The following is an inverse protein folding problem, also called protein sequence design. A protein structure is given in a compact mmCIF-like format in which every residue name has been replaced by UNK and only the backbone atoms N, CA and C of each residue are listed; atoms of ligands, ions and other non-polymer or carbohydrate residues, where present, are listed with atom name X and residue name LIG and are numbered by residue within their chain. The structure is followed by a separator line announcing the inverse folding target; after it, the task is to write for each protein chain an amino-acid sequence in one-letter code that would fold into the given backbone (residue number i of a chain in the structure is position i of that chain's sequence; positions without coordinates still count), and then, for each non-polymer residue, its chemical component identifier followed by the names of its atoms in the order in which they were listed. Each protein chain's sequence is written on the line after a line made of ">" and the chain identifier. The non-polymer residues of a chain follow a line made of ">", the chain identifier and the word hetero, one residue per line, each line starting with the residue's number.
data_IF_767766676715
#
_entry.id   IF_767766676715
#
_cell.length_a   1.000
_cell.length_b   1.000
_cell.length_c   1.000
_cell.angle_alpha   90.00
_cell.angle_beta   90.00
_cell.angle_gamma   90.00
#
_symmetry.space_group_name_H-M   'P 1'
#
loop_
_entity.id
_entity.type
_entity.pdbx_description
1 polymer ?
#
# COMPACT_ATOMS: atom_id res chain seq x y z
N UNK A 1 -1.13 -8.53 -15.96
CA UNK A 1 -1.73 -8.16 -15.14
C UNK A 1 -0.87 -6.81 -14.55
N UNK A 2 -1.55 -5.90 -14.28
CA UNK A 2 -0.26 -4.64 -14.55
C UNK A 2 -0.63 -4.02 -12.65
N UNK A 3 -0.35 -4.89 -11.89
CA UNK A 3 -0.54 -4.28 -10.08
C UNK A 3 0.86 -4.66 -9.32
N UNK A 4 1.35 -3.81 -9.23
CA UNK A 4 3.04 -3.99 -8.64
C UNK A 4 2.73 -2.72 -7.32
N UNK A 5 3.62 -3.27 -6.61
CA UNK A 5 3.76 -2.13 -5.09
C UNK A 5 5.27 -1.79 -4.94
N UNK A 6 6.25 -0.59 -4.01
CA UNK A 6 7.69 -0.31 -3.91
C UNK A 6 7.55 -1.20 -2.50
N UNK A 7 8.31 -1.57 -1.63
CA UNK A 7 8.87 -1.91 -0.77
C UNK A 7 10.14 -1.29 -0.23
N UNK A 8 9.85 0.04 0.60
CA UNK A 8 11.34 0.79 1.08
C UNK A 8 11.77 0.26 2.48
N UNK A 9 12.82 0.08 2.41
CA UNK A 9 14.16 -0.56 3.69
C UNK A 9 15.03 0.23 3.59
N UNK A 10 15.75 0.47 4.95
CA UNK A 10 17.33 0.84 5.12
C UNK A 10 17.86 -0.45 5.86
N UNK A 11 18.95 -1.12 5.40
CA UNK A 11 19.46 -2.06 5.98
C UNK A 11 21.36 -1.72 5.70
N UNK A 12 21.77 -1.78 6.76
CA UNK A 12 23.60 -1.16 6.63
C UNK A 12 23.15 0.14 6.48
N UNK A 13 22.52 0.81 6.66
CA UNK A 13 22.89 2.39 6.21
C UNK A 13 22.23 2.21 5.33
N UNK A 14 21.90 1.33 4.33
CA UNK A 14 21.25 1.72 2.93
C UNK A 14 20.47 1.87 3.13
N UNK A 15 19.75 2.68 2.38
CA UNK A 15 18.23 2.26 1.10
C UNK A 15 18.02 1.44 0.30
N UNK A 16 17.23 0.57 0.31
CA UNK A 16 16.85 -0.14 -0.46
C UNK A 16 15.54 0.24 -0.93
N UNK A 17 15.00 -0.12 -2.38
CA UNK A 17 13.87 -0.31 -2.76
C UNK A 17 13.37 -1.33 -4.08
N UNK A 18 12.71 -2.02 -3.59
CA UNK A 18 12.42 -3.35 -4.00
C UNK A 18 10.88 -3.17 -4.52
N UNK A 19 10.52 -3.02 -5.77
CA UNK A 19 9.10 -3.66 -6.64
C UNK A 19 9.00 -4.66 -7.18
N UNK A 20 7.61 -5.03 -6.67
CA UNK A 20 7.14 -6.54 -6.39
C UNK A 20 5.58 -6.47 -7.61
N UNK A 21 5.69 -7.38 -8.39
CA UNK A 21 4.58 -7.46 -9.22
C UNK A 21 3.29 -8.93 -8.01
N UNK A 22 2.78 -8.75 -8.38
CA UNK A 22 1.38 -8.83 -7.84
C UNK A 22 1.17 -9.96 -8.10
N UNK A 23 1.08 -10.74 -8.95
CA UNK A 23 0.52 -11.82 -10.44
C UNK A 23 2.12 -12.25 -10.98
N UNK A 24 2.88 -12.43 -10.48
CA UNK A 24 4.27 -12.71 -10.57
C UNK A 24 4.39 -14.16 -10.08
N UNK A 25 4.28 -15.40 -10.97
CA UNK A 25 4.44 -16.73 -10.31
C UNK A 25 5.76 -17.11 -9.36
N UNK A 26 6.67 -16.03 -9.61
CA UNK A 26 7.91 -16.20 -8.53
C UNK A 26 7.72 -15.84 -7.11
N UNK A 27 5.90 -15.01 -6.87
CA UNK A 27 6.01 -14.90 -5.44
C UNK A 27 4.91 -15.68 -4.77
N UNK A 28 6.03 -15.87 -3.63
CA UNK A 28 5.66 -17.18 -2.89
C UNK A 28 4.36 -17.11 -1.81
N UNK A 29 4.74 -15.95 -1.30
CA UNK A 29 4.23 -15.44 -0.14
C UNK A 29 4.29 -14.05 0.06
N UNK A 30 3.18 -13.55 0.57
CA UNK A 30 3.01 -12.27 1.23
C UNK A 30 2.32 -12.20 2.36
N UNK A 31 2.92 -11.22 2.92
CA UNK A 31 3.15 -11.51 4.81
C UNK A 31 2.90 -10.07 5.18
N UNK A 32 1.62 -9.71 5.97
CA UNK A 32 1.33 -8.26 6.23
C UNK A 32 1.98 -8.45 7.68
N UNK A 33 2.70 -7.53 7.92
CA UNK A 33 3.41 -7.66 9.47
C UNK A 33 2.79 -6.67 10.32
N UNK A 34 2.19 -5.60 9.69
CA UNK A 34 1.80 -3.92 10.32
C UNK A 34 0.90 -3.21 9.19
N UNK A 35 -0.46 -2.96 9.56
CA UNK A 35 -1.24 -2.85 8.59
C UNK A 35 -1.74 -1.37 9.06
N UNK A 36 -1.46 -0.45 8.73
CA UNK A 36 -1.86 1.53 8.87
C UNK A 36 -1.87 1.86 7.43
N UNK A 37 -2.37 2.84 7.66
CA UNK A 37 -2.42 3.62 6.87
C UNK A 37 -2.30 5.11 7.14
N UNK A 38 -1.30 5.81 6.27
CA UNK A 38 -0.70 7.61 6.16
C UNK A 38 -1.60 8.39 6.27
N UNK A 39 -1.07 9.59 6.44
CA UNK A 39 -1.84 10.67 6.00
C UNK A 39 -1.78 10.90 4.24
N UNK A 40 -1.06 10.58 4.18
CA UNK A 40 -1.11 10.57 1.88
C UNK A 40 -0.96 8.96 1.71
N UNK A 41 -1.46 8.99 0.28
CA UNK A 41 -1.42 8.22 -0.64
C UNK A 41 -0.18 7.59 -0.58
N UNK A 42 0.69 8.45 -1.56
CA UNK A 42 1.99 8.21 -1.92
C UNK A 42 3.58 8.73 -0.21
N UNK A 43 4.17 7.90 -0.29
CA UNK A 43 5.68 7.70 0.38
C UNK A 43 6.56 8.29 -0.18
N UNK A 44 6.46 8.90 -1.52
CA UNK A 44 7.88 8.54 -1.93
C UNK A 44 8.60 10.10 -1.29
N UNK A 45 8.37 10.72 -1.00
CA UNK A 45 9.02 11.45 0.49
C UNK A 45 9.96 11.73 1.11
N UNK A 46 9.85 9.98 1.45
CA UNK A 46 10.66 9.22 2.63
C UNK A 46 11.85 8.93 1.87
N UNK A 47 12.36 8.88 0.45
CA UNK A 47 13.82 9.01 -0.13
C UNK A 47 14.55 10.32 0.55
N UNK A 48 13.73 11.13 0.41
CA UNK A 48 14.48 12.53 0.96
C UNK A 48 14.35 12.75 2.48
N UNK A 49 13.35 11.99 3.12
CA UNK A 49 13.25 11.80 4.89
C UNK A 49 14.71 11.42 5.49
N UNK A 50 14.64 11.81 6.80
CA UNK A 50 15.79 11.29 7.72
C UNK A 50 15.39 10.02 7.57
N UNK A 51 16.51 8.76 7.72
CA UNK A 51 16.68 7.42 7.91
C UNK A 51 15.83 6.50 9.14
N UNK A 52 15.20 7.11 10.21
CA UNK A 52 14.94 6.61 10.92
C UNK A 52 13.11 6.44 10.90
N UNK A 53 12.48 7.09 10.21
CA UNK A 53 11.39 6.92 9.26
C UNK A 53 11.04 5.52 8.24
N UNK A 54 12.81 5.41 8.18
CA UNK A 54 12.76 4.37 6.87
C UNK A 54 13.07 2.54 7.27
N UNK A 55 14.12 2.87 8.57
CA UNK A 55 14.30 1.87 8.93
C UNK A 55 13.35 0.95 9.92
N UNK A 56 13.72 -0.43 9.38
CA UNK A 56 12.62 -1.82 9.53
C UNK A 56 13.48 -2.58 10.50
N UNK A 57 13.28 -3.34 10.89
CA UNK A 57 14.13 -4.71 11.51
C UNK A 57 13.41 -5.63 10.29
N UNK A 58 14.15 -6.51 9.93
CA UNK A 58 14.23 -7.40 9.14
C UNK A 58 13.63 -8.33 9.62
N UNK A 59 13.56 -9.12 11.28
CA UNK A 59 13.16 -9.96 11.83
C UNK A 59 11.68 -9.28 13.03
N UNK A 60 11.02 -8.29 11.99
CA UNK A 60 9.60 -7.77 13.06
C UNK A 60 8.43 -9.06 12.90
N UNK A 61 8.15 -9.39 14.31
CA UNK A 61 7.15 -10.25 14.56
C UNK A 61 5.69 -9.32 13.89
N UNK A 62 4.35 -10.20 13.11
CA UNK A 62 3.11 -10.00 12.96
C UNK A 62 2.94 -9.16 14.06
N UNK A 63 2.10 -7.92 14.00
CA UNK A 63 1.17 -7.39 14.52
C UNK A 63 -0.25 -8.07 14.37
N UNK A 64 -1.09 -8.58 15.19
CA UNK A 64 -2.44 -9.09 14.77
C UNK A 64 -3.21 -8.10 15.31
N UNK A 65 -4.22 -8.20 13.92
CA UNK A 65 -5.61 -6.53 14.36
C UNK A 65 -6.59 -7.48 14.54
N UNK A 66 -8.29 -7.48 15.17
CA UNK A 66 -9.14 -8.21 14.84
C UNK A 66 -9.68 -7.82 14.01
N UNK A 67 -10.22 -9.02 13.29
CA UNK A 67 -11.15 -9.06 12.21
C UNK A 67 -12.36 -8.10 12.36
N UNK A 68 -12.43 -7.37 11.63
CA UNK A 68 -13.37 -6.21 11.55
C UNK A 68 -13.23 -4.69 11.76
N UNK A 69 -12.30 -4.87 12.62
CA UNK A 69 -11.67 -3.64 13.30
C UNK A 69 -11.30 -2.67 11.77
N UNK A 70 -11.25 -0.79 12.34
CA UNK A 70 -11.03 -0.17 11.46
C UNK A 70 -9.80 -0.07 11.27
N UNK A 71 -8.98 0.12 10.22
CA UNK A 71 -7.58 0.43 9.66
C UNK A 71 -6.76 1.74 10.36
N UNK A 72 -6.43 1.38 10.97
CA UNK A 72 -5.31 2.63 12.14
C UNK A 72 -4.95 3.96 11.15
N UNK A 73 -5.07 4.85 11.53
CA UNK A 73 -4.17 6.03 10.59
C UNK A 73 -3.24 6.53 11.52
N UNK A 74 -2.08 6.19 11.07
CA UNK A 74 -0.45 7.21 11.82
C UNK A 74 -0.39 8.38 11.49
N UNK A 75 -0.56 9.45 12.49
CA UNK A 75 -0.55 10.72 12.36
C UNK A 75 0.63 11.17 12.04
N UNK A 76 2.05 10.33 12.06
CA UNK A 76 3.68 10.76 12.29
C UNK A 76 3.60 12.00 11.14
N UNK A 77 4.07 12.65 11.60
CA UNK A 77 4.78 13.64 10.47
C UNK A 77 6.30 14.02 10.30
N UNK A 78 6.79 13.52 8.87
CA UNK A 78 8.25 13.05 9.13
C UNK A 78 8.87 14.59 8.18
N UNK A 79 10.15 14.15 9.05
CA UNK A 79 11.05 15.17 8.68
C UNK A 79 12.14 15.05 7.45
N UNK A 80 12.02 15.84 6.60
CA UNK A 80 12.95 15.98 5.92
C UNK A 80 14.57 16.77 6.00
N UNK A 81 15.33 15.68 5.07
CA UNK A 81 16.90 16.16 5.20
C UNK A 81 16.68 17.70 4.40
N UNK A 82 17.89 18.53 4.81
CA UNK A 82 18.51 19.42 4.21
C UNK A 82 18.43 19.49 2.60
N UNK A 83 18.05 20.58 1.71
CA UNK A 83 18.21 20.02 0.39
C UNK A 83 19.43 19.96 -0.30
N UNK A 84 19.90 19.54 -1.58
CA UNK A 84 18.99 19.02 -2.20
C UNK A 84 17.92 17.84 -2.02
N UNK A 85 16.35 17.82 -2.40
CA UNK A 85 15.48 16.63 -2.58
C UNK A 85 15.43 16.30 -4.51
N UNK A 86 15.18 15.04 -4.19
CA UNK A 86 14.43 14.48 -5.45
C UNK A 86 13.18 14.86 -6.03
N UNK A 87 12.59 15.55 -5.56
CA UNK A 87 11.22 16.13 -6.07
C UNK A 87 10.96 17.67 -5.35
N UNK A 88 10.24 18.47 -6.29
CA UNK A 88 9.71 19.43 -5.49
C UNK A 88 8.10 19.35 -4.35
N UNK A 89 8.67 18.84 -3.23
CA UNK A 89 7.29 18.34 -2.57
C UNK A 89 7.01 19.26 -1.81
N UNK A 90 7.43 20.97 -2.08
CA UNK A 90 6.81 22.07 -1.55
C UNK A 90 5.19 22.05 -2.64
N UNK A 91 5.17 21.88 -3.33
CA UNK A 91 3.94 21.43 -4.54
C UNK A 91 3.33 20.68 -4.31
N UNK A 92 2.93 19.54 -3.61
CA UNK A 92 2.24 18.75 -3.18
C UNK A 92 1.06 17.83 -2.70
N UNK A 93 1.58 19.39 -2.05
CA UNK A 93 0.38 19.50 -0.70
C UNK A 93 -0.13 18.37 -0.09
N UNK A 94 1.59 18.01 0.61
CA UNK A 94 1.72 17.11 1.32
C UNK A 94 0.97 16.97 2.92
N UNK A 95 0.44 16.35 3.35
CA UNK A 95 0.00 16.02 4.98
C UNK A 95 0.81 15.44 5.80
N UNK A 96 1.41 14.49 5.42
CA UNK A 96 2.76 13.48 6.31
C UNK A 96 4.05 14.45 6.34
N UNK A 97 3.93 15.48 5.61
CA UNK A 97 5.22 16.31 6.41
C UNK A 97 5.17 17.31 7.09
N UNK A 98 6.94 17.33 7.80
CA UNK A 98 6.87 18.33 8.65
C UNK A 98 6.93 19.81 7.70
N UNK A 99 6.92 21.30 8.89
CA UNK A 99 6.94 22.53 8.03
C UNK A 99 8.83 22.75 7.44
N UNK A 100 8.40 22.88 5.88
CA UNK A 100 9.83 22.55 5.21
C UNK A 100 10.61 23.55 5.42
N UNK A 101 10.36 24.81 6.52
CA UNK A 101 10.99 26.31 6.67
C UNK A 101 11.47 26.45 5.70
N UNK A 102 10.80 26.52 4.06
CA UNK A 102 11.20 27.52 2.88
C UNK A 102 10.86 28.70 3.20
N UNK A 103 11.83 29.18 2.33
CA UNK A 103 11.40 31.01 2.29
C UNK A 103 9.96 31.00 1.21
N UNK A 104 9.10 32.34 1.76
CA UNK A 104 7.77 32.23 1.44
C UNK A 104 7.65 32.16 -0.09
N UNK A 105 8.75 32.60 -0.72
CA UNK A 105 9.06 32.78 -2.62
C UNK A 105 8.71 31.46 -2.80
N UNK A 106 9.18 30.41 -2.32
CA UNK A 106 8.87 28.78 -2.86
C UNK A 106 7.07 28.59 -2.88
N UNK A 107 6.72 28.83 -1.73
CA UNK A 107 5.04 28.42 -1.14
C UNK A 107 4.43 29.96 -2.35
N UNK A 108 4.57 30.74 -2.75
CA UNK A 108 4.15 31.40 -3.49
C UNK A 108 3.82 31.00 -4.70
N UNK A 109 5.09 30.80 -5.29
CA UNK A 109 5.30 30.01 -6.97
C UNK A 109 4.93 28.44 -6.70
N UNK A 110 4.53 28.08 -5.51
CA UNK A 110 3.81 26.43 -5.16
C UNK A 110 2.05 26.55 -5.23
N UNK A 111 1.92 27.98 -4.82
CA UNK A 111 0.36 28.26 -4.94
C UNK A 111 -0.24 28.70 -6.25
N UNK A 112 0.44 29.40 -7.32
CA UNK A 112 0.62 29.67 -8.45
C UNK A 112 0.45 28.28 -9.36
N UNK A 113 1.30 27.39 -9.04
CA UNK A 113 0.97 26.12 -10.02
C UNK A 113 -0.01 25.18 -9.67
N UNK A 114 -0.65 25.62 -8.02
CA UNK A 114 -1.68 24.77 -7.61
C UNK A 114 -3.05 24.72 -8.70
N UNK A 115 -3.89 23.56 -8.45
CA UNK A 115 -5.21 23.12 -9.47
C UNK A 115 -6.32 23.35 -9.01
N UNK A 116 -6.45 24.52 -7.75
CA UNK A 116 -7.73 24.18 -6.64
C UNK A 116 -9.16 23.66 -7.60
N UNK A 117 -9.34 23.68 -9.18
CA UNK A 117 -10.69 23.22 -9.63
C UNK A 117 -10.66 21.50 -9.61
N UNK A 118 -9.36 21.60 -9.64
CA UNK A 118 -9.00 20.13 -9.61
C UNK A 118 -10.31 18.99 -8.82
N UNK A 119 -10.40 19.24 -7.82
CA UNK A 119 -11.45 18.85 -6.53
C UNK A 119 -12.74 18.97 -7.45
N UNK A 120 -13.54 19.78 -8.02
CA UNK A 120 -14.73 20.11 -8.66
C UNK A 120 -14.54 19.19 -9.92
N UNK A 121 -13.68 18.32 -10.50
CA UNK A 121 -13.48 17.81 -11.35
C UNK A 121 -14.20 16.01 -11.57
N UNK A 122 -15.32 16.50 -11.88
CA UNK A 122 -16.32 15.43 -11.76
C UNK A 122 -16.03 14.31 -12.71
N UNK A 123 -15.75 14.69 -13.77
CA UNK A 123 -14.95 13.53 -14.91
C UNK A 123 -13.30 12.93 -14.64
N UNK A 124 -12.96 13.78 -14.07
CA UNK A 124 -11.89 13.44 -13.23
C UNK A 124 -11.49 11.95 -12.49
N UNK A 125 -12.35 12.65 -11.57
CA UNK A 125 -13.61 11.65 -10.22
C UNK A 125 -14.01 10.57 -10.47
N UNK A 126 -15.09 10.38 -11.96
CA UNK A 126 -15.33 9.34 -12.83
C UNK A 126 -14.35 8.48 -13.49
N UNK A 127 -13.63 9.23 -13.82
CA UNK A 127 -12.40 8.21 -14.28
C UNK A 127 -11.33 7.47 -13.56
N UNK A 128 -10.90 8.10 -12.05
CA UNK A 128 -10.44 7.38 -11.05
C UNK A 128 -11.26 6.48 -10.22
N UNK A 129 -12.37 6.39 -10.27
CA UNK A 129 -13.37 5.11 -9.44
C UNK A 129 -13.84 4.75 -10.64
N UNK A 130 -14.46 3.19 -10.16
CA UNK A 130 -15.27 2.51 -10.96
C UNK A 130 -16.94 2.67 -10.59
N UNK A 131 -17.25 2.76 -12.04
CA UNK A 131 -18.77 2.98 -11.49
C UNK A 131 -19.22 1.70 -10.65
N UNK A 132 -20.72 2.47 -10.16
CA UNK A 132 -21.21 1.13 -9.04
C UNK A 132 -21.79 0.25 -9.66
N UNK A 133 -22.45 0.41 -10.54
CA UNK A 133 -22.49 -0.97 -11.72
C UNK A 133 -21.76 -2.01 -12.05
N UNK A 134 -20.61 -1.22 -12.34
CA UNK A 134 -19.25 -1.81 -12.50
C UNK A 134 -19.05 -2.84 -11.15
N UNK A 135 -18.98 -2.00 -9.93
CA UNK A 135 -18.53 -2.54 -8.97
C UNK A 135 -19.15 -3.65 -8.48
N UNK A 136 -21.36 -3.72 -8.46
CA UNK A 136 -21.33 -4.82 -8.48
C UNK A 136 -21.27 -5.79 -9.34
N UNK A 137 -21.24 -6.12 -10.60
CA UNK A 137 -20.84 -6.91 -11.00
C UNK A 137 -19.50 -7.75 -11.03
N UNK A 138 -17.86 -6.91 -10.67
CA UNK A 138 -17.25 -7.75 -10.20
C UNK A 138 -17.34 -7.83 -9.10
N UNK A 139 -17.97 -7.21 -7.81
CA UNK A 139 -17.97 -8.09 -6.57
C UNK A 139 -18.79 -9.05 -6.55
N UNK A 140 -19.81 -9.25 -7.53
CA UNK A 140 -20.61 -10.47 -7.39
C UNK A 140 -20.14 -11.75 -8.09
N UNK A 141 -19.22 -11.61 -8.91
CA UNK A 141 -17.92 -12.48 -10.19
C UNK A 141 -17.71 -13.06 -9.08
N UNK A 142 -16.71 -12.23 -8.12
CA UNK A 142 -15.22 -12.38 -6.65
C UNK A 142 -16.22 -13.14 -6.06
N UNK A 143 -17.11 -13.28 -5.25
CA UNK A 143 -17.72 -13.88 -4.42
C UNK A 143 -18.44 -15.19 -4.98
N UNK A 144 -18.32 -15.34 -6.25
CA UNK A 144 -19.20 -16.66 -6.94
C UNK A 144 -18.09 -17.56 -6.62
N UNK A 145 -16.81 -16.56 -7.04
CA UNK A 145 -15.60 -17.93 -7.11
C UNK A 145 -15.07 -17.82 -5.76
N UNK A 146 -14.97 -17.21 -5.00
CA UNK A 146 -14.40 -16.88 -3.87
C UNK A 146 -15.38 -18.32 -3.22
N UNK A 147 -16.98 -18.06 -3.14
CA UNK A 147 -17.77 -19.41 -3.04
C UNK A 147 -17.01 -20.88 -3.49
N UNK A 148 -16.92 -20.89 -5.09
CA UNK A 148 -16.43 -22.21 -5.40
C UNK A 148 -15.08 -22.92 -4.69
N UNK A 149 -14.14 -21.64 -4.88
CA UNK A 149 -13.14 -22.42 -4.17
C UNK A 149 -12.88 -22.63 -2.67
N UNK A 150 -14.11 -22.25 -1.63
CA UNK A 150 -14.13 -22.79 -0.21
C UNK A 150 -14.96 -23.97 -0.76
N UNK A 151 -15.61 -24.39 -1.43
CA UNK A 151 -16.15 -25.90 -1.43
C UNK A 151 -15.41 -26.88 -1.87
N UNK A 152 -14.87 -25.97 -2.91
CA UNK A 152 -13.47 -27.33 -3.04
C UNK A 152 -11.69 -27.01 -2.33
N UNK A 153 -11.93 -26.29 -1.36
CA UNK A 153 -10.97 -26.17 -0.48
C UNK A 153 -11.26 -27.39 0.57
N UNK A 154 -12.65 -27.22 0.73
CA UNK A 154 -13.51 -28.58 2.17
C UNK A 154 -13.71 -30.16 1.15
N UNK A 155 -13.98 -29.94 0.09
CA UNK A 155 -13.96 -31.39 -0.32
C UNK A 155 -12.56 -31.90 -0.44
N UNK A 156 -11.30 -31.29 -0.69
CA UNK A 156 -10.06 -31.50 -0.71
C UNK A 156 -9.51 -32.16 0.70
N UNK A 157 -9.76 -31.06 1.66
CA UNK A 157 -9.58 -31.52 2.92
C UNK A 157 -10.24 -32.78 3.37
N UNK A 158 -11.39 -32.96 3.08
CA UNK A 158 -11.80 -35.05 3.25
C UNK A 158 -11.25 -35.51 2.60
N UNK A 159 -11.09 -35.48 1.16
CA UNK A 159 -10.27 -36.58 0.24
C UNK A 159 -8.73 -36.84 0.80
N UNK A 160 -8.03 -35.71 1.22
CA UNK A 160 -6.70 -35.85 2.36
C UNK A 160 -6.87 -36.92 3.77
N UNK A 161 -7.96 -36.53 4.67
CA UNK A 161 -8.36 -37.19 6.14
C UNK A 161 -8.51 -38.74 5.21
N UNK A 162 -9.10 -39.41 3.91
CA UNK A 162 -9.34 -40.65 4.04
C UNK A 162 -8.62 -41.46 2.72
N UNK A 163 -7.33 -41.72 3.38
CA UNK A 163 -6.38 -42.57 2.87
C UNK A 163 -7.13 -43.70 3.48
N UNK A 164 -7.31 -44.81 2.28
CA UNK A 164 -7.82 -46.26 2.90
C UNK A 164 -6.58 -47.01 3.45
N UNK A 165 -6.23 -47.67 4.59
CA UNK A 165 -4.81 -48.43 5.08
C UNK A 165 -4.91 -49.06 4.01
N UNK A 166 -3.67 -49.20 3.22
CA UNK A 166 -2.94 -50.03 2.20
C UNK A 166 -2.40 -51.56 3.22
N UNK A 167 -2.86 -52.14 2.95
CA UNK A 167 -3.06 -53.73 3.55
C UNK A 167 -1.59 -54.25 3.10
N UNK A 168 -0.45 -53.75 4.10
CA UNK A 168 0.57 -54.62 3.32
C UNK A 168 0.21 -56.29 3.18
N UNK A 169 0.84 -56.98 2.04
CA UNK A 169 0.34 -58.31 1.52
C UNK A 169 1.80 -59.05 2.33
#
# INVERSE_FOLDING_TARGET
>A
LRANFILRNVIDHQGIEVMYEMYDPSLQKVEILRLEKRLDDELFYLRDALPEYSTFDPNMEAELIPEGSLVPVNPIKVKLKPKPWLERWERKNLQGVQDLELPEKFYKRAAELAKPWEKYDLMKEYMRTIPEEEQTEIFSEIQSKLQKLDVDRKKSKRKRVFVKPTKLA
#
